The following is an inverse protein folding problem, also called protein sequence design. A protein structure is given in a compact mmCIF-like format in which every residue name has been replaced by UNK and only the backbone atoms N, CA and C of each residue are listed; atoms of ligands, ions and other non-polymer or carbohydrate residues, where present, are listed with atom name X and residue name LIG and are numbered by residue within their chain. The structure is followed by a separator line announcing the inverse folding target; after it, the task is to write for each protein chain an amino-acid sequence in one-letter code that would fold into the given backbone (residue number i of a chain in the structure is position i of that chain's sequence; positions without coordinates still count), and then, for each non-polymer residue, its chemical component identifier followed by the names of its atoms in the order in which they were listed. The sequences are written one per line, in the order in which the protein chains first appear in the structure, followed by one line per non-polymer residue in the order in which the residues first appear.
data_IF_680121019122
#
_entry.id   IF_680121019122
#
_cell.length_a   1.000
_cell.length_b   1.000
_cell.length_c   1.000
_cell.angle_alpha   90.00
_cell.angle_beta   90.00
_cell.angle_gamma   90.00
#
_symmetry.space_group_name_H-M   'P 1'
#
loop_
_entity.id
_entity.type
_entity.pdbx_description
1 polymer ?
#
# COMPACT_ATOMS: atom_id res chain seq x y z
N UNK A 1 -2.38 18.54 -4.89
CA UNK A 1 -1.27 17.19 -5.07
C UNK A 1 -1.49 16.23 -4.17
N UNK A 2 -1.78 14.97 -4.69
CA UNK A 2 -2.00 14.25 -4.14
C UNK A 2 -0.79 13.65 -3.46
N UNK A 3 0.23 14.02 -2.34
CA UNK A 3 1.55 13.20 -1.60
C UNK A 3 0.98 12.40 -0.93
N UNK A 4 0.89 11.27 -0.85
CA UNK A 4 1.00 10.40 0.45
C UNK A 4 2.17 10.12 1.00
N UNK A 5 1.75 9.99 2.49
CA UNK A 5 2.72 9.93 3.49
C UNK A 5 2.72 8.34 4.02
N UNK A 6 3.61 8.23 4.74
CA UNK A 6 4.07 6.94 5.57
C UNK A 6 3.38 6.82 6.59
N UNK A 7 2.68 8.02 7.39
CA UNK A 7 1.54 7.85 7.92
C UNK A 7 0.21 7.80 7.76
N UNK A 8 -0.29 8.28 6.18
CA UNK A 8 -1.68 7.96 5.78
C UNK A 8 -1.29 6.36 5.49
N UNK A 9 -0.17 5.98 4.79
CA UNK A 9 -0.04 4.38 4.48
C UNK A 9 -0.43 3.63 5.29
N UNK A 10 -0.23 4.17 6.50
CA UNK A 10 0.27 3.12 7.88
C UNK A 10 -1.59 3.13 8.28
N UNK A 11 -2.37 4.11 8.28
CA UNK A 11 -3.89 4.34 8.65
C UNK A 11 -4.40 3.30 7.96
N UNK A 12 -4.45 3.25 6.33
CA UNK A 12 -5.22 2.88 5.45
C UNK A 12 -5.16 1.11 5.65
N UNK A 13 -3.68 0.77 5.53
CA UNK A 13 -3.11 -0.73 6.07
C UNK A 13 -3.68 -1.07 6.74
N UNK A 14 -3.58 -0.53 8.31
CA UNK A 14 -3.99 -0.79 9.80
C UNK A 14 -5.76 -0.81 9.63
N UNK A 15 -6.63 0.22 8.92
CA UNK A 15 -8.36 0.60 8.62
C UNK A 15 -8.06 -1.19 7.58
N UNK A 16 -7.72 -1.15 6.64
CA UNK A 16 -7.96 -2.47 5.89
C UNK A 16 -7.80 -4.02 7.04
N UNK A 17 -6.48 -4.31 7.75
CA UNK A 17 -6.06 -5.41 8.48
C UNK A 17 -6.95 -5.48 9.49
N UNK A 18 -8.05 -4.36 10.14
CA UNK A 18 -9.12 -4.35 11.01
C UNK A 18 -10.13 -4.46 10.62
N UNK A 19 -10.20 -4.74 9.12
CA UNK A 19 -11.94 -4.66 8.67
C UNK A 19 -12.63 -3.50 8.90
N UNK A 20 -11.96 -2.46 9.12
CA UNK A 20 -12.52 -1.02 9.32
C UNK A 20 -12.69 -0.42 7.41
N UNK A 21 -11.93 -0.74 6.88
CA UNK A 21 -12.04 -0.10 5.29
C UNK A 21 -12.04 -1.61 4.48
N UNK A 22 -12.83 -1.60 3.72
CA UNK A 22 -13.07 -2.18 2.59
C UNK A 22 -12.09 -2.11 1.19
N UNK A 23 -11.80 -3.59 1.00
CA UNK A 23 -10.48 -3.14 -0.46
C UNK A 23 -11.26 -2.48 -1.11
N UNK A 24 -12.38 -2.10 -1.78
CA UNK A 24 -12.57 -0.81 -2.52
C UNK A 24 -11.83 0.26 -2.12
N UNK A 25 -12.41 0.95 -0.64
CA UNK A 25 -11.87 2.09 -0.25
C UNK A 25 -10.23 2.07 -0.33
N UNK A 26 -9.52 0.79 -0.19
CA UNK A 26 -8.19 1.48 -0.07
C UNK A 26 -7.62 1.13 -1.66
N UNK A 27 -8.15 0.53 -2.05
CA UNK A 27 -7.76 0.68 -3.53
C UNK A 27 -7.96 2.07 -4.32
N UNK A 28 -9.56 2.97 -4.05
CA UNK A 28 -9.50 4.19 -4.74
C UNK A 28 -8.41 4.68 -3.83
N UNK A 29 -8.55 4.82 -2.90
CA UNK A 29 -7.24 5.42 -2.15
C UNK A 29 -5.50 5.43 -3.10
N UNK A 30 -5.28 4.05 -3.31
CA UNK A 30 -3.79 3.57 -3.86
C UNK A 30 -4.21 3.87 -5.08
N UNK A 31 -5.13 3.78 -6.02
CA UNK A 31 -5.26 4.35 -7.28
C UNK A 31 -4.76 5.56 -7.82
N UNK A 32 -5.63 6.59 -6.65
CA UNK A 32 -5.60 7.94 -6.93
C UNK A 32 -3.88 8.40 -6.88
N UNK A 33 -2.99 7.91 -6.24
CA UNK A 33 -1.80 7.93 -5.89
C UNK A 33 -0.86 7.14 -6.90
N UNK A 34 -1.21 6.59 -7.16
CA UNK A 34 -0.72 5.84 -8.45
C UNK A 34 -0.51 6.41 -9.51
N UNK A 35 -1.79 6.83 -10.11
CA UNK A 35 -2.09 7.57 -11.34
C UNK A 35 -1.79 9.01 -11.35
N UNK A 36 -0.95 9.24 -10.60
CA UNK A 36 -0.75 10.93 -10.28
C UNK A 36 0.58 10.95 -10.72
N UNK A 37 1.24 11.92 -11.49
CA UNK A 37 2.56 12.30 -11.41
C UNK A 37 3.96 12.54 -10.58
N UNK A 38 3.59 12.70 -9.17
CA UNK A 38 4.19 12.35 -8.29
C UNK A 38 4.73 10.54 -7.82
N UNK A 39 4.05 9.47 -8.26
CA UNK A 39 3.98 8.29 -7.83
C UNK A 39 5.79 7.43 -8.18
N UNK A 40 5.80 7.99 -9.62
CA UNK A 40 7.18 7.59 -10.29
C UNK A 40 8.52 8.16 -9.35
N UNK A 41 8.30 9.11 -8.96
CA UNK A 41 9.06 10.35 -7.90
C UNK A 41 8.99 9.79 -6.54
N UNK A 42 8.07 9.24 -6.22
CA UNK A 42 7.48 8.77 -4.23
C UNK A 42 8.67 7.34 -5.26
N UNK A 43 8.67 6.25 -5.63
CA UNK A 43 9.34 5.23 -6.09
C UNK A 43 10.63 5.00 -5.61
N UNK A 44 11.56 6.28 -6.27
CA UNK A 44 13.01 6.34 -6.32
C UNK A 44 13.43 7.55 -5.19
N UNK A 45 12.79 8.15 -3.88
CA UNK A 45 12.92 8.88 -2.67
C UNK A 45 12.40 7.57 -1.88
N UNK A 46 11.28 7.07 -1.65
CA UNK A 46 10.95 6.21 -0.82
C UNK A 46 10.17 4.95 -1.21
N UNK A 47 10.92 3.64 -1.46
CA UNK A 47 10.90 2.74 -1.85
C UNK A 47 10.21 1.84 -1.04
N UNK A 48 9.97 2.14 0.30
CA UNK A 48 9.31 1.56 1.19
C UNK A 48 7.41 1.67 1.06
N UNK A 49 7.19 3.38 0.91
CA UNK A 49 5.97 3.62 0.65
C UNK A 49 5.28 3.18 -0.52
N UNK A 50 6.20 2.90 -1.46
CA UNK A 50 6.10 3.08 -3.02
C UNK A 50 5.78 1.67 -3.05
N UNK A 51 6.06 0.24 -2.51
CA UNK A 51 5.74 -0.55 -2.05
C UNK A 51 4.28 -0.78 -1.81
N UNK A 52 4.39 -0.22 -0.33
CA UNK A 52 3.04 -0.19 0.09
C UNK A 52 1.71 0.55 -0.60
N UNK A 53 1.99 1.15 -1.37
CA UNK A 53 1.10 1.70 -1.77
C UNK A 53 0.24 0.85 -2.97
N UNK A 54 1.93 0.11 -3.91
CA UNK A 54 1.13 -0.98 -4.72
C UNK A 54 0.28 -2.23 -4.52
N UNK A 55 1.10 -2.36 -3.19
CA UNK A 55 0.10 -3.41 -2.45
C UNK A 55 -1.05 -3.35 -1.84
N UNK A 56 -1.02 -2.19 -1.46
CA UNK A 56 -2.71 -1.63 -1.56
C UNK A 56 -3.33 -1.48 -2.71
N UNK A 57 -2.71 -1.37 -3.93
CA UNK A 57 -3.80 -0.66 -4.94
C UNK A 57 -3.91 -2.18 -5.41
N UNK A 58 -3.17 -3.18 -5.41
CA UNK A 58 -3.23 -4.61 -5.74
C UNK A 58 -4.27 -5.39 -5.32
N UNK A 59 -5.18 -5.40 -3.95
CA UNK A 59 -5.64 -5.88 -3.31
C UNK A 59 -6.78 -6.26 -4.22
N UNK A 60 -7.56 -4.92 -5.46
CA UNK A 60 -8.21 -5.11 -5.99
C UNK A 60 -8.38 -5.72 -7.36
N UNK A 61 -7.37 -6.23 -7.50
CA UNK A 61 -7.51 -7.28 -8.83
C UNK A 61 -8.04 -8.08 -8.80
N UNK A 62 -9.37 -8.59 -9.57
CA UNK A 62 -10.32 -9.17 -9.64
C UNK A 62 -10.29 -9.98 -11.13
N UNK A 63 -8.60 -9.92 -11.31
CA UNK A 63 -8.54 -10.98 -12.72
C UNK A 63 -8.03 -12.46 -12.23
N UNK A 64 -8.65 -13.35 -13.40
CA UNK A 64 -8.68 -14.69 -13.04
C UNK A 64 -7.34 -15.62 -12.33
N UNK A 65 -6.02 -14.20 -12.49
CA UNK A 65 -4.84 -15.35 -11.74
C UNK A 65 -4.82 -14.14 -10.05
N UNK A 66 -5.61 -14.89 -9.22
CA UNK A 66 -4.63 -14.81 -7.63
C UNK A 66 -3.12 -14.30 -7.45
N UNK A 67 -2.25 -14.35 -8.48
CA UNK A 67 -1.19 -14.33 -8.62
C UNK A 67 -0.63 -12.56 -7.93
N UNK A 68 -1.31 -11.55 -7.86
CA UNK A 68 -0.97 -10.58 -7.58
C UNK A 68 -1.59 -10.19 -6.28
N UNK A 69 -2.91 -10.60 -5.90
CA UNK A 69 -3.30 -10.51 -4.57
C UNK A 69 -2.80 -10.51 -3.42
N UNK A 70 -1.72 -9.29 -2.52
CA UNK A 70 -1.09 -9.69 -1.53
C UNK A 70 -1.91 -10.57 -0.19
N UNK A 71 -0.91 -11.03 0.13
CA UNK A 71 -1.28 -11.75 1.55
C UNK A 71 -1.38 -11.41 2.60
N UNK A 72 -1.99 -11.61 3.75
CA UNK A 72 -2.21 -10.77 5.10
C UNK A 72 -0.97 -10.87 5.67
N UNK A 73 -0.33 -11.72 5.05
CA UNK A 73 1.58 -11.48 6.03
C UNK A 73 2.32 -10.73 4.84
N UNK A 74 2.24 -10.41 4.18
CA UNK A 74 3.03 -9.40 3.32
C UNK A 74 2.30 -7.74 3.49
N UNK A 75 1.01 -7.75 3.83
CA UNK A 75 0.68 -6.44 4.57
C UNK A 75 0.96 -6.07 6.05
N UNK A 76 1.17 -7.43 6.65
CA UNK A 76 1.56 -7.14 8.45
C UNK A 76 3.46 -6.84 7.75
N UNK A 77 3.86 -7.58 7.13
CA UNK A 77 5.59 -7.20 6.53
C UNK A 77 5.49 -5.58 6.37
N UNK A 78 5.11 -5.14 5.79
CA UNK A 78 4.80 -3.99 5.44
C UNK A 78 4.31 -3.01 6.44
N UNK A 79 3.17 -2.87 7.39
CA UNK A 79 2.97 -2.55 8.76
C UNK A 79 4.17 -2.49 9.59
N UNK A 80 4.85 -3.84 9.79
CA UNK A 80 5.89 -3.89 10.55
C UNK A 80 7.06 -2.61 9.96
N UNK A 81 7.34 -2.62 8.89
CA UNK A 81 7.92 -2.26 8.14
C UNK A 81 7.66 -0.41 8.69
N UNK A 82 7.02 0.18 8.01
CA UNK A 82 6.04 1.03 8.18
C UNK A 82 6.12 2.04 10.19
N UNK A 83 6.22 0.91 10.90
CA UNK A 83 6.19 1.24 12.33
C UNK A 83 7.76 1.36 12.71
N UNK A 84 8.46 1.06 12.01
CA UNK A 84 10.00 0.85 11.86
C UNK A 84 10.33 -0.42 13.18
N UNK A 85 9.97 -1.28 13.02
CA UNK A 85 9.53 -2.62 14.00
C UNK A 85 10.89 -3.56 13.16
N UNK A 86 10.80 -3.44 11.95
CA UNK A 86 12.01 -4.68 11.08
C UNK A 86 12.08 -3.51 9.86
N UNK A 87 13.88 -3.78 9.65
CA UNK A 87 14.17 -3.22 8.12
C UNK A 87 13.11 -3.64 6.80
N UNK A 88 13.16 -2.61 6.22
CA UNK A 88 12.37 -3.10 4.41
C UNK A 88 13.74 -3.39 3.83
N UNK A 89 13.28 -4.69 3.55
CA UNK A 89 14.25 -5.68 2.43
C UNK A 89 13.21 -5.80 1.74
N UNK A 90 13.91 -5.36 0.51
CA UNK A 90 13.55 -5.66 -0.88
C UNK A 90 13.41 -6.93 -1.75
#
# INVERSE_FOLDING_TARGET
MVSATREEALEMLNGYLSGKLSKEIIYQWALKIVISDEFDKLRVKDELLSGVIHALFDLHHEGEEEKFNPTADELEYYRNCLEGKIEFKK
#
